data_IF_866434243024
#
_entry.id   IF_866434243024
#
_cell.length_a   1.000
_cell.length_b   1.000
_cell.length_c   1.000
_cell.angle_alpha   90.00
_cell.angle_beta   90.00
_cell.angle_gamma   90.00
#
_symmetry.space_group_name_H-M   'P 1'
#
loop_
_entity.id
_entity.type
_entity.pdbx_description
1 polymer ?
#
# COMPACT_ATOMS: atom_id res chain seq x y z
N UNK A 1 -8.85 2.32 2.38
CA UNK A 1 -9.89 3.43 2.34
C UNK A 1 -11.27 2.80 2.13
N UNK A 2 -12.10 3.35 3.07
CA UNK A 2 -13.85 3.29 2.98
C UNK A 2 -13.94 2.97 1.40
N UNK A 3 -13.86 4.11 0.74
CA UNK A 3 -14.13 4.40 -0.79
C UNK A 3 -13.72 3.01 -1.63
N UNK A 4 -12.73 2.21 -1.09
CA UNK A 4 -12.21 0.99 -1.69
C UNK A 4 -12.61 -0.07 -1.34
N UNK A 5 -13.90 0.08 -0.96
CA UNK A 5 -15.23 -1.19 -0.39
C UNK A 5 -14.21 -2.13 0.74
N UNK A 6 -13.64 -0.98 1.66
CA UNK A 6 -12.60 -1.14 2.76
C UNK A 6 -11.41 -1.99 2.71
N UNK A 7 -11.48 -2.96 1.42
CA UNK A 7 -10.69 -4.24 1.33
C UNK A 7 -9.95 -4.32 -0.14
N UNK A 8 -10.30 -3.39 -1.22
CA UNK A 8 -9.92 -4.26 -2.28
C UNK A 8 -8.66 -3.03 -2.85
N UNK A 9 -8.44 -1.90 -1.90
CA UNK A 9 -7.24 -1.26 -2.09
C UNK A 9 -6.56 -1.18 -0.38
N UNK A 10 -5.47 -1.18 -0.66
CA UNK A 10 -4.25 -0.90 0.46
C UNK A 10 -3.48 0.23 -0.17
N UNK A 11 -3.24 0.58 0.68
CA UNK A 11 -2.01 2.20 0.72
C UNK A 11 -1.26 1.75 1.84
N UNK A 12 -0.10 1.75 1.41
CA UNK A 12 1.37 1.35 2.68
C UNK A 12 2.27 2.16 1.94
N UNK A 13 2.54 2.95 3.46
CA UNK A 13 4.07 3.60 4.08
C UNK A 13 5.23 2.76 4.21
N UNK A 14 6.11 3.32 3.90
CA UNK A 14 7.48 2.13 3.93
C UNK A 14 8.56 3.37 4.05
N UNK A 15 9.68 2.75 5.03
CA UNK A 15 10.60 3.58 5.34
C UNK A 15 12.05 2.67 4.06
N UNK A 16 12.03 3.30 2.98
CA UNK A 16 12.73 2.18 1.54
C UNK A 16 13.91 2.41 2.42
N UNK A 17 14.83 1.29 2.14
CA UNK A 17 15.73 1.02 2.44
C UNK A 17 16.70 0.05 0.78
N UNK A 18 16.04 -0.18 0.24
CA UNK A 18 17.17 -0.73 -1.29
C UNK A 18 16.04 -0.13 -2.24
N UNK A 19 16.87 -0.38 -3.17
CA UNK A 19 15.87 -0.78 -4.66
C UNK A 19 15.23 -1.81 -4.93
N UNK A 20 13.71 -1.75 -5.26
CA UNK A 20 12.89 -2.69 -5.52
C UNK A 20 12.27 -3.13 -4.10
N UNK A 21 12.78 -2.83 -3.04
CA UNK A 21 11.84 -2.81 -1.39
C UNK A 21 10.58 -3.07 -1.83
N UNK A 22 9.57 -1.87 -2.40
CA UNK A 22 8.46 -1.71 -2.52
C UNK A 22 8.02 -2.99 -3.10
N UNK A 23 8.47 -3.63 -4.12
CA UNK A 23 7.90 -4.92 -4.71
C UNK A 23 7.66 -5.94 -3.60
N UNK A 24 8.70 -5.92 -3.14
CA UNK A 24 8.55 -7.38 -1.42
C UNK A 24 7.78 -6.99 -0.84
N UNK A 25 7.63 -5.48 -0.25
CA UNK A 25 5.85 -5.16 0.42
C UNK A 25 4.89 -5.71 -0.45
N UNK A 26 4.75 -5.22 -1.59
CA UNK A 26 2.91 -5.38 -2.22
C UNK A 26 3.04 -7.57 -2.24
N UNK A 27 4.44 -7.91 -2.89
CA UNK A 27 4.09 -9.75 -2.78
C UNK A 27 3.76 -9.77 -1.09
N UNK A 28 4.64 -9.21 0.17
CA UNK A 28 4.10 -9.66 1.32
C UNK A 28 2.91 -8.93 1.73
N UNK A 29 1.89 -8.08 1.24
CA UNK A 29 0.75 -8.04 1.43
C UNK A 29 -0.29 -8.93 0.96
N UNK A 30 -0.18 -9.51 0.15
CA UNK A 30 -1.08 -10.50 -1.13
C UNK A 30 -0.72 -11.79 -0.65
N UNK A 31 0.23 -12.33 0.40
CA UNK A 31 0.48 -13.64 1.05
C UNK A 31 0.88 -13.78 2.28
N UNK A 32 0.48 -12.52 3.05
CA UNK A 32 1.16 -13.06 4.48
C UNK A 32 -0.12 -13.40 5.25
N UNK A 33 -1.27 -12.55 5.01
CA UNK A 33 -2.40 -12.55 5.97
C UNK A 33 -3.49 -12.81 4.71
N UNK A 34 -4.67 -13.61 5.51
CA UNK A 34 -5.57 -13.93 4.29
C UNK A 34 -6.55 -12.91 4.31
N UNK A 35 -6.71 -11.86 5.46
CA UNK A 35 -7.71 -10.89 4.81
C UNK A 35 -7.23 -9.82 3.52
N UNK A 36 -5.70 -9.60 3.42
CA UNK A 36 -5.38 -8.76 1.88
C UNK A 36 -5.26 -10.14 0.79
N UNK A 37 -5.67 -10.97 0.63
CA UNK A 37 -5.57 -11.81 -0.16
C UNK A 37 -6.57 -11.34 -1.57
N UNK A 38 -7.10 -10.62 -1.05
CA UNK A 38 -8.14 -10.18 -2.11
C UNK A 38 -8.43 -8.66 -2.98
N UNK A 39 -7.37 -7.93 -2.34
CA UNK A 39 -6.89 -6.85 -2.17
C UNK A 39 -6.22 -6.61 -3.58
N UNK A 40 -7.02 -5.55 -4.37
CA UNK A 40 -6.53 -5.68 -5.93
C UNK A 40 -5.40 -5.14 -6.32
N UNK A 41 -5.78 -3.64 -5.61
CA UNK A 41 -4.75 -3.02 -5.81
C UNK A 41 -3.89 -2.44 -4.56
N UNK A 42 -2.45 -2.40 -4.25
CA UNK A 42 -1.62 -2.02 -3.87
C UNK A 42 -1.24 -0.71 -4.16
N UNK A 43 -1.04 0.29 -3.37
CA UNK A 43 -0.65 1.31 -3.22
C UNK A 43 0.73 1.71 -2.25
N UNK A 44 1.80 1.83 -3.03
CA UNK A 44 3.24 1.92 -1.80
C UNK A 44 3.36 3.07 -1.90
N UNK A 45 3.97 3.92 -0.90
CA UNK A 45 4.51 5.29 -1.06
C UNK A 45 5.97 5.09 0.28
N UNK A 46 6.20 6.43 0.17
CA UNK A 46 7.37 6.65 1.23
C UNK A 46 6.75 6.81 2.71
N UNK A 47 7.61 7.33 3.47
CA UNK A 47 7.34 7.03 4.98
C UNK A 47 6.61 8.66 5.15
N UNK A 48 6.78 9.70 4.15
CA UNK A 48 6.89 11.14 4.60
C UNK A 48 5.09 11.31 3.63
N UNK A 49 4.84 10.38 3.15
CA UNK A 49 3.24 10.61 2.45
C UNK A 49 2.27 9.86 3.83
N UNK A 50 1.28 10.66 4.40
CA UNK A 50 -0.13 10.30 4.87
C UNK A 50 -0.97 9.54 3.65
N UNK A 51 -0.91 8.23 4.67
CA UNK A 51 -1.50 7.07 3.49
C UNK A 51 -3.09 7.71 3.69
N UNK A 52 -3.57 8.35 4.37
CA UNK A 52 -5.29 8.86 4.88
C UNK A 52 -5.08 10.16 3.87
N UNK A 53 -4.43 10.89 3.83
CA UNK A 53 -4.86 11.45 2.04
C UNK A 53 -4.43 11.37 1.06
N UNK A 54 -6.27 11.34 0.42
CA UNK A 54 -5.91 11.12 -0.89
C UNK A 54 -5.00 11.99 -1.59
N UNK A 55 -5.37 12.80 -1.07
CA UNK A 55 -3.90 14.31 -2.03
C UNK A 55 -2.89 14.05 -2.15
N UNK A 56 -1.93 13.66 -1.26
CA UNK A 56 -1.22 13.00 -0.39
C UNK A 56 -0.82 12.08 -1.58
N UNK A 57 -0.99 11.04 -1.66
CA UNK A 57 -1.18 9.63 -1.98
C UNK A 57 -1.53 9.69 -3.58
N UNK A 58 -2.09 10.55 -4.51
CA UNK A 58 -2.23 11.05 -5.74
C UNK A 58 -0.65 11.58 -6.07
N UNK A 59 -0.34 12.72 -5.74
CA UNK A 59 0.86 13.46 -5.62
C UNK A 59 1.53 12.24 -5.86
N UNK A 60 1.92 11.37 -5.18
CA UNK A 60 3.35 10.18 -5.21
C UNK A 60 3.09 9.49 -6.01
#
# INVERSE_FOLDING_TARGET
PPEGCSYRIAVVSMKKAYAGHAKRVMFGVWSFLRQFMYTKFIVVVDDDIDVRDWKEVIWA
#
